data_IF_287508775692
#
_entry.id   IF_287508775692
#
_cell.length_a   1.000
_cell.length_b   1.000
_cell.length_c   1.000
_cell.angle_alpha   90.00
_cell.angle_beta   90.00
_cell.angle_gamma   90.00
#
_symmetry.space_group_name_H-M   'P 1'
#
loop_
_entity.id
_entity.type
_entity.pdbx_description
1 polymer ?
#
# COMPACT_ATOMS: atom_id res chain seq x y z
N UNK A 1 -8.79 25.04 18.20
CA UNK A 1 -8.28 23.88 18.00
C UNK A 1 -8.36 23.16 19.40
N UNK A 2 -9.15 21.80 19.39
CA UNK A 2 -8.65 20.61 20.10
C UNK A 2 -7.15 20.57 20.71
N UNK A 3 -6.94 20.36 22.13
CA UNK A 3 -5.72 20.49 22.26
C UNK A 3 -4.88 18.99 22.17
N UNK A 4 -5.89 18.20 21.88
CA UNK A 4 -5.56 16.88 21.06
C UNK A 4 -4.85 16.72 19.86
N UNK A 5 -5.94 17.64 18.82
CA UNK A 5 -5.10 17.61 17.88
C UNK A 5 -4.05 18.67 17.45
N UNK A 6 -3.87 19.62 18.48
CA UNK A 6 -2.43 20.55 18.23
C UNK A 6 -1.39 19.67 18.70
N UNK A 7 -0.87 18.30 19.52
CA UNK A 7 -0.44 17.72 20.38
C UNK A 7 -0.08 16.26 18.98
N UNK A 8 -0.92 16.26 18.22
CA UNK A 8 -0.59 15.13 17.34
C UNK A 8 0.00 15.70 16.35
N UNK A 9 -0.31 17.40 15.99
CA UNK A 9 0.14 17.89 14.45
C UNK A 9 1.91 18.43 15.33
N UNK A 10 2.07 18.65 16.51
CA UNK A 10 3.18 18.49 17.27
C UNK A 10 4.25 18.16 16.76
N UNK A 11 3.65 16.46 16.91
CA UNK A 11 4.58 15.40 17.63
C UNK A 11 5.12 15.07 15.90
N UNK A 12 3.81 15.04 14.91
CA UNK A 12 4.49 14.92 13.12
C UNK A 12 5.16 16.26 13.19
N UNK A 13 5.26 17.60 13.02
CA UNK A 13 6.26 17.83 13.01
C UNK A 13 7.72 17.65 12.96
N UNK A 14 7.72 17.37 14.43
CA UNK A 14 9.07 17.31 15.61
C UNK A 14 9.61 16.12 14.96
N UNK A 15 8.73 14.88 14.26
CA UNK A 15 9.36 13.54 14.09
C UNK A 15 10.13 14.32 12.46
N UNK A 16 9.13 15.00 11.87
CA UNK A 16 10.01 15.37 10.19
C UNK A 16 11.11 16.03 10.73
N UNK A 17 11.10 17.00 11.21
CA UNK A 17 12.39 17.16 11.87
C UNK A 17 13.38 16.68 12.08
N UNK A 18 13.15 15.99 13.11
CA UNK A 18 14.45 15.18 13.81
C UNK A 18 14.44 14.28 12.38
N UNK A 19 13.75 13.38 11.44
CA UNK A 19 14.57 12.39 10.28
C UNK A 19 15.51 13.17 9.50
N UNK A 20 14.97 15.06 9.03
CA UNK A 20 15.41 15.74 8.05
C UNK A 20 16.71 15.83 8.78
N UNK A 21 17.39 15.76 9.81
CA UNK A 21 18.83 15.92 10.54
C UNK A 21 19.20 14.72 10.93
N UNK A 22 18.70 13.60 10.38
CA UNK A 22 19.42 12.25 10.61
C UNK A 22 19.59 11.62 9.70
N UNK A 23 20.90 10.82 9.60
CA UNK A 23 20.96 10.05 8.65
C UNK A 23 20.47 8.34 8.97
N UNK A 24 18.99 8.21 7.99
CA UNK A 24 18.43 6.75 8.56
C UNK A 24 19.01 5.60 8.09
N UNK A 25 19.29 4.58 9.10
CA UNK A 25 20.36 3.34 8.20
C UNK A 25 19.51 2.30 8.55
N UNK A 26 18.13 2.21 8.47
CA UNK A 26 17.62 1.14 8.85
C UNK A 26 17.39 0.76 7.32
N UNK A 27 17.40 -0.69 6.82
CA UNK A 27 17.42 -1.14 5.40
C UNK A 27 16.52 -1.65 4.82
N UNK A 28 14.85 -1.38 6.08
CA UNK A 28 13.55 -1.33 5.58
C UNK A 28 13.17 -0.31 5.30
N UNK A 29 13.66 0.88 5.45
CA UNK A 29 12.81 2.39 5.72
C UNK A 29 13.16 2.81 4.23
N UNK A 30 12.58 4.03 3.89
CA UNK A 30 12.38 4.48 2.42
C UNK A 30 11.88 5.94 2.67
N UNK A 31 12.46 7.27 1.84
CA UNK A 31 11.86 8.11 1.83
C UNK A 31 10.82 7.96 0.51
N UNK A 32 9.41 8.06 0.43
CA UNK A 32 8.44 8.39 -0.62
C UNK A 32 8.69 9.85 -1.62
N UNK A 33 8.35 10.00 -2.47
CA UNK A 33 8.72 10.85 -3.50
C UNK A 33 7.56 11.83 -2.95
N UNK A 34 7.42 12.90 -3.36
CA UNK A 34 6.76 14.66 -2.71
C UNK A 34 5.11 14.39 -3.58
N UNK A 35 5.45 13.54 -4.81
CA UNK A 35 4.13 13.48 -5.70
C UNK A 35 3.61 12.10 -5.38
N UNK A 36 4.42 11.14 -4.76
CA UNK A 36 3.97 9.71 -4.23
C UNK A 36 2.84 10.08 -3.06
N UNK A 37 3.44 11.09 -2.20
CA UNK A 37 2.73 11.39 -0.88
C UNK A 37 1.32 12.24 -1.02
N UNK A 38 1.62 13.05 -2.17
CA UNK A 38 0.57 14.21 -1.97
C UNK A 38 -0.82 12.66 -2.61
N UNK A 39 -0.76 11.60 -3.24
CA UNK A 39 -1.64 10.66 -3.45
C UNK A 39 -2.04 10.19 -2.45
N UNK A 40 -1.53 10.14 -1.00
CA UNK A 40 -1.69 9.27 0.15
C UNK A 40 -2.80 10.35 0.80
N UNK A 41 -3.22 11.60 0.49
CA UNK A 41 -4.60 12.68 1.06
C UNK A 41 -5.54 12.93 0.20
N UNK A 42 -5.64 12.23 -0.92
CA UNK A 42 -7.24 12.33 -2.10
C UNK A 42 -8.14 11.85 -1.77
N UNK A 43 -9.47 11.95 -2.10
CA UNK A 43 -10.52 11.13 -2.26
C UNK A 43 -10.55 9.74 -2.15
N UNK A 44 -9.65 9.31 -2.91
CA UNK A 44 -10.30 7.94 -3.48
C UNK A 44 -10.19 6.95 -1.50
N UNK A 45 -9.21 8.09 -0.35
CA UNK A 45 -9.06 7.04 0.70
C UNK A 45 -10.66 6.82 1.30
N UNK A 46 -11.37 7.97 1.11
CA UNK A 46 -13.20 7.38 1.46
C UNK A 46 -14.08 7.03 0.47
N UNK A 47 -13.30 5.89 -0.32
CA UNK A 47 -14.07 5.25 -1.76
C UNK A 47 -13.80 3.85 -1.51
N UNK A 48 -14.66 2.53 -1.23
CA UNK A 48 -14.72 1.60 -1.55
C UNK A 48 -14.90 1.10 -3.28
N UNK A 49 -13.59 0.70 -3.70
CA UNK A 49 -13.53 -0.11 -4.80
C UNK A 49 -13.36 -1.66 -4.64
N UNK A 50 -14.33 -2.18 -3.73
CA UNK A 50 -14.36 -3.77 -3.79
C UNK A 50 -14.71 -4.27 -5.10
N UNK A 51 -14.24 -5.19 -5.60
CA UNK A 51 -14.16 -6.17 -7.08
C UNK A 51 -13.11 -6.01 -7.87
N UNK A 52 -12.87 -6.03 -9.32
CA UNK A 52 -12.14 -5.67 -10.35
C UNK A 52 -12.60 -4.69 -10.62
N UNK A 53 -11.82 -3.83 -11.57
CA UNK A 53 -12.15 -2.83 -12.50
C UNK A 53 -13.19 -3.39 -13.56
N UNK A 54 -14.07 -2.70 -13.83
CA UNK A 54 -15.36 -2.65 -14.47
C UNK A 54 -16.60 -3.48 -13.66
N UNK A 55 -15.98 -4.11 -12.81
CA UNK A 55 -16.66 -5.21 -11.81
C UNK A 55 -17.04 -4.97 -10.60
N UNK A 56 -16.75 -3.70 -10.29
CA UNK A 56 -17.13 -3.38 -8.72
C UNK A 56 -18.38 -3.48 -7.92
N UNK A 57 -18.33 -3.90 -6.75
CA UNK A 57 -19.83 -4.47 -5.54
C UNK A 57 -20.43 -2.30 -5.41
N UNK A 58 -19.18 -1.98 -5.19
CA UNK A 58 -19.53 -0.12 -5.42
C UNK A 58 -20.07 0.34 -6.45
N UNK A 59 -20.57 1.65 -6.05
CA UNK A 59 -20.34 2.68 -7.18
C UNK A 59 -19.68 3.85 -7.44
N UNK A 60 -19.41 4.76 -8.17
CA UNK A 60 -18.51 5.71 -8.51
C UNK A 60 -17.16 5.65 -8.45
N UNK A 61 -16.77 4.22 -9.07
CA UNK A 61 -15.38 3.97 -9.09
C UNK A 61 -14.90 4.33 -10.88
N UNK A 62 -15.27 4.68 -11.33
CA UNK A 62 -15.17 5.03 -12.73
C UNK A 62 -13.68 5.77 -12.74
N UNK A 63 -13.03 6.19 -12.37
CA UNK A 63 -11.73 7.02 -11.76
C UNK A 63 -10.99 5.81 -11.41
N UNK A 64 -11.08 5.44 -10.38
CA UNK A 64 -10.40 4.52 -9.73
C UNK A 64 -10.07 2.88 -10.92
N UNK A 65 -11.23 2.59 -11.05
CA UNK A 65 -10.78 1.59 -12.37
C UNK A 65 -9.18 2.10 -13.39
N UNK A 66 -9.73 2.98 -13.55
CA UNK A 66 -8.62 3.71 -14.66
C UNK A 66 -7.13 3.67 -14.15
N UNK A 67 -7.14 4.22 -13.14
CA UNK A 67 -6.17 4.08 -12.08
C UNK A 67 -5.67 2.52 -11.62
N UNK A 68 -6.43 2.34 -11.10
CA UNK A 68 -5.81 0.14 -11.13
C UNK A 68 -5.28 -0.57 -12.24
N UNK A 69 -6.26 -0.08 -13.44
CA UNK A 69 -5.65 -0.78 -14.60
C UNK A 69 -4.30 -0.16 -14.95
N UNK A 70 -4.02 1.34 -15.16
CA UNK A 70 -2.98 1.53 -15.14
C UNK A 70 -1.65 1.32 -14.75
N UNK A 71 -1.73 0.82 -13.75
CA UNK A 71 -0.95 1.01 -12.30
C UNK A 71 -0.85 -0.71 -12.55
N UNK A 72 -1.79 -1.56 -12.68
CA UNK A 72 -1.22 -3.02 -12.79
C UNK A 72 -0.64 -3.18 -14.19
N UNK A 73 -0.97 -2.10 -15.46
CA UNK A 73 0.39 -2.55 -16.58
C UNK A 73 1.05 -2.08 -16.48
N UNK A 74 1.53 -0.80 -15.49
CA UNK A 74 2.98 -0.55 -14.77
C UNK A 74 3.96 -1.55 -14.46
N UNK A 75 2.88 -2.42 -13.33
CA UNK A 75 3.74 -3.62 -12.46
C UNK A 75 4.06 -4.69 -13.38
N UNK A 76 3.41 -5.22 -14.53
CA UNK A 76 3.44 -5.88 -15.37
C UNK A 76 4.97 -5.72 -15.83
N UNK A 77 5.24 -4.19 -16.48
CA UNK A 77 5.65 -4.01 -18.06
C UNK A 77 7.59 -3.76 -16.68
N UNK A 78 7.36 -3.45 -15.71
CA UNK A 78 8.11 -2.86 -14.58
C UNK A 78 8.99 -4.26 -14.30
N UNK A 79 8.23 -5.67 -13.40
CA UNK A 79 8.60 -6.61 -13.16
C UNK A 79 8.53 -7.67 -14.40
N UNK A 80 7.85 -7.48 -15.44
CA UNK A 80 8.36 -8.09 -17.08
C UNK A 80 7.49 -9.79 -16.19
N UNK A 81 6.21 -9.54 -15.69
CA UNK A 81 4.88 -10.41 -15.22
C UNK A 81 4.28 -10.42 -16.11
N UNK A 82 3.15 -11.78 -16.30
CA UNK A 82 1.87 -11.91 -17.11
C UNK A 82 0.86 -11.18 -16.12
N UNK A 83 0.81 -11.46 -14.83
CA UNK A 83 -0.27 -10.94 -14.41
C UNK A 83 0.68 -10.18 -12.89
N UNK A 84 -0.23 -9.14 -12.45
CA UNK A 84 0.24 -8.73 -11.44
C UNK A 84 -0.94 -7.59 -10.69
N UNK A 85 -0.99 -8.14 -9.20
CA UNK A 85 -2.40 -7.37 -8.06
C UNK A 85 -1.64 -6.28 -7.95
N UNK A 86 -2.58 -5.15 -7.49
CA UNK A 86 -1.92 -4.02 -7.19
C UNK A 86 -2.74 -3.79 -5.86
N UNK A 87 -3.54 -4.64 -5.55
CA UNK A 87 -4.71 -4.31 -4.62
C UNK A 87 -4.00 -4.86 -2.83
N UNK A 88 -3.30 -5.75 -2.41
CA UNK A 88 -2.79 -6.33 -1.75
C UNK A 88 -2.19 -5.01 -0.42
N UNK A 89 -2.64 -3.99 0.86
CA UNK A 89 -2.18 -2.89 1.34
C UNK A 89 -0.59 -3.14 1.98
N UNK A 90 -0.37 -4.32 2.34
CA UNK A 90 1.01 -5.01 2.69
C UNK A 90 1.51 -6.08 2.42
N UNK A 91 2.97 -6.44 2.46
CA UNK A 91 3.26 -7.77 2.23
C UNK A 91 2.88 -8.58 3.04
N UNK A 92 2.44 -8.71 4.52
CA UNK A 92 1.51 -9.43 4.75
C UNK A 92 0.35 -10.10 4.45
N UNK A 93 -0.29 -9.17 3.87
CA UNK A 93 -1.27 -9.20 3.16
C UNK A 93 -1.59 -9.56 1.76
N UNK A 94 -0.10 -9.46 0.89
CA UNK A 94 0.17 -10.15 -0.19
C UNK A 94 0.57 -11.44 0.11
N UNK A 95 1.16 -12.48 1.36
CA UNK A 95 1.61 -13.52 1.13
C UNK A 95 0.62 -14.29 1.66
N UNK A 96 -0.58 -13.37 2.73
CA UNK A 96 -1.41 -14.04 2.75
C UNK A 96 -2.48 -14.81 2.15
N UNK A 97 -2.64 -13.81 0.98
CA UNK A 97 -3.24 -14.46 -0.40
C UNK A 97 -3.00 -14.95 -1.39
N UNK A 98 -1.08 -15.18 -1.71
CA UNK A 98 -0.71 -16.25 -2.27
C UNK A 98 -0.89 -17.94 -1.42
N UNK A 99 -0.91 -17.88 -0.19
CA UNK A 99 -0.80 -18.84 0.58
C UNK A 99 -2.19 -19.38 0.51
N UNK A 100 -3.40 -18.43 0.81
CA UNK A 100 -4.66 -19.08 0.27
C UNK A 100 -5.19 -18.96 -0.49
N UNK A 101 -4.75 -18.68 -1.52
CA UNK A 101 -4.99 -19.16 -3.18
C UNK A 101 -4.12 -20.36 -3.36
N UNK A 102 -3.24 -20.71 -2.87
CA UNK A 102 -2.15 -22.28 -3.32
C UNK A 102 -2.03 -23.11 -2.48
N UNK A 103 -2.41 -23.04 -0.59
CA UNK A 103 -2.24 -23.75 -0.18
C UNK A 103 -4.23 -24.18 0.98
N UNK A 104 -3.33 -25.09 1.48
CA UNK A 104 -4.81 -25.56 2.36
C UNK A 104 -4.74 -25.92 3.75
N UNK A 105 -5.55 -25.88 4.58
CA UNK A 105 -5.47 -26.03 6.29
C UNK A 105 -4.24 -27.48 6.63
N UNK A 106 -3.33 -26.51 7.08
CA UNK A 106 -2.31 -27.92 7.23
C UNK A 106 -1.40 -28.50 6.42
N UNK A 107 -1.56 -27.55 5.25
CA UNK A 107 0.08 -27.59 4.78
C UNK A 107 1.10 -27.59 5.06
N UNK A 108 1.69 -27.78 4.12
CA UNK A 108 3.65 -27.70 4.98
C UNK A 108 4.18 -26.53 3.64
N UNK A 109 4.46 -25.71 4.82
CA UNK A 109 5.60 -24.52 3.62
C UNK A 109 6.86 -24.31 4.34
N UNK A 110 7.99 -24.57 3.78
CA UNK A 110 9.34 -24.14 3.89
C UNK A 110 9.07 -22.61 3.70
N UNK A 111 10.25 -22.05 4.78
CA UNK A 111 10.22 -20.59 4.94
C UNK A 111 11.99 -20.36 5.31
N UNK A 112 12.44 -19.36 5.28
CA UNK A 112 14.03 -18.78 6.42
C UNK A 112 13.37 -18.42 7.59
N UNK A 113 14.07 -19.52 8.43
CA UNK A 113 13.60 -18.93 10.13
C UNK A 113 13.80 -16.97 10.33
N UNK A 114 12.66 -16.73 10.86
CA UNK A 114 13.31 -15.49 11.98
C UNK A 114 14.31 -15.92 12.73
N UNK A 115 15.37 -15.61 12.62
CA UNK A 115 16.81 -15.67 13.45
C UNK A 115 16.54 -15.04 14.97
#
# INVERSE_FOLDING_TARGET
MNEDVAFLEEQVDRHHAWFAESLPMIASENLISPLAREMLLIDFQDRYAEGLPGERYYQGNTYVDAVEIRVTELAKRLFRCRHADVRPISGTNANLAVLFALGEPGAVVSTVALS
#
